data_IF_176519115662
#
_entry.id   IF_176519115662
#
_cell.length_a   1.000
_cell.length_b   1.000
_cell.length_c   1.000
_cell.angle_alpha   90.00
_cell.angle_beta   90.00
_cell.angle_gamma   90.00
#
_symmetry.space_group_name_H-M   'P 1'
#
loop_
_entity.id
_entity.type
_entity.pdbx_description
1 polymer ?
#
# COMPACT_ATOMS: atom_id res chain seq x y z
N UNK A 1 12.84 27.06 -2.14
CA UNK A 1 12.09 26.32 -2.70
C UNK A 1 10.45 26.63 -2.06
N UNK A 2 9.31 27.24 -2.71
CA UNK A 2 8.39 27.26 -2.70
C UNK A 2 7.98 26.42 -1.77
N UNK A 3 6.99 26.43 -0.90
CA UNK A 3 6.04 25.77 -0.08
C UNK A 3 5.52 24.67 -0.97
N UNK A 4 4.98 24.88 -2.10
CA UNK A 4 4.07 24.38 -2.65
C UNK A 4 4.83 23.41 -3.70
N UNK A 5 6.16 23.59 -3.90
CA UNK A 5 7.04 22.55 -5.06
C UNK A 5 7.57 21.67 -4.02
N UNK A 6 7.67 21.81 -2.89
CA UNK A 6 7.71 21.15 -1.37
C UNK A 6 6.74 19.72 -1.19
N UNK A 7 5.57 20.39 -1.63
CA UNK A 7 4.53 19.59 -1.36
C UNK A 7 4.20 18.55 -2.67
N UNK A 8 4.70 19.19 -4.04
CA UNK A 8 4.59 18.74 -5.22
C UNK A 8 5.70 17.13 -4.87
N UNK A 9 7.25 17.28 -5.09
CA UNK A 9 8.00 17.29 -4.54
C UNK A 9 7.66 15.77 -3.34
N UNK A 10 7.32 15.89 -2.43
CA UNK A 10 6.80 14.92 -1.22
C UNK A 10 5.54 13.84 -2.08
N UNK A 11 4.79 14.78 -2.56
CA UNK A 11 3.87 14.04 -3.26
C UNK A 11 4.58 13.02 -4.75
N UNK A 12 5.26 13.92 -5.50
CA UNK A 12 5.51 12.87 -6.45
C UNK A 12 6.31 11.50 -5.89
N UNK A 13 6.89 11.67 -4.94
CA UNK A 13 7.82 10.66 -3.83
C UNK A 13 6.98 9.93 -3.12
N UNK A 14 6.03 9.88 -2.64
CA UNK A 14 5.05 8.93 -2.18
C UNK A 14 4.33 8.15 -3.37
N UNK A 15 3.85 8.79 -4.62
CA UNK A 15 3.59 8.48 -5.39
C UNK A 15 4.09 6.82 -6.32
N UNK A 16 5.37 7.61 -6.64
CA UNK A 16 6.68 6.81 -6.78
C UNK A 16 6.85 5.22 -6.19
N UNK A 17 6.78 5.85 -5.00
CA UNK A 17 7.15 4.62 -3.83
C UNK A 17 6.24 3.58 -3.91
N UNK A 18 4.56 4.15 -3.66
CA UNK A 18 4.28 3.54 -3.91
C UNK A 18 3.62 2.23 -5.22
N UNK A 19 4.11 3.12 -6.10
CA UNK A 19 4.22 2.14 -7.72
C UNK A 19 4.81 1.39 -7.70
N UNK A 20 5.86 1.68 -7.17
CA UNK A 20 7.01 0.63 -7.20
C UNK A 20 6.77 -0.79 -6.23
N UNK A 21 6.36 -0.50 -5.07
CA UNK A 21 5.87 -1.55 -3.87
C UNK A 21 4.32 -2.24 -4.70
N UNK A 22 3.38 -1.39 -5.14
CA UNK A 22 2.17 -1.69 -6.25
C UNK A 22 2.87 -3.30 -7.30
N UNK A 23 3.87 -2.32 -7.67
CA UNK A 23 4.77 -3.54 -9.17
C UNK A 23 5.36 -4.56 -8.45
N UNK A 24 6.20 -4.33 -7.56
CA UNK A 24 6.50 -5.82 -6.62
C UNK A 24 5.60 -6.94 -5.93
N UNK A 25 4.82 -6.65 -5.03
CA UNK A 25 3.43 -7.15 -4.56
C UNK A 25 2.51 -7.52 -5.54
N UNK A 26 2.40 -7.18 -6.42
CA UNK A 26 0.95 -7.07 -7.41
C UNK A 26 1.15 -8.66 -7.67
N UNK A 27 1.74 -9.50 -8.50
CA UNK A 27 2.31 -10.94 -8.66
C UNK A 27 1.54 -11.70 -7.33
N UNK A 28 2.22 -11.80 -6.36
CA UNK A 28 1.92 -12.52 -5.64
C UNK A 28 0.94 -12.58 -4.21
N UNK A 29 0.46 -11.45 -4.53
CA UNK A 29 -0.68 -10.66 -3.83
C UNK A 29 -2.42 -11.27 -4.89
N UNK A 30 -2.07 -11.20 -5.96
CA UNK A 30 -3.03 -12.01 -7.39
C UNK A 30 -3.12 -13.46 -6.40
N UNK A 31 -1.92 -13.85 -6.53
CA UNK A 31 -1.75 -15.57 -7.01
C UNK A 31 -2.42 -15.69 -5.40
N UNK A 32 -2.35 -15.05 -4.12
CA UNK A 32 -3.12 -15.42 -3.07
C UNK A 32 -4.27 -15.00 -3.04
N UNK A 33 -4.76 -13.89 -3.37
CA UNK A 33 -6.01 -13.92 -3.87
C UNK A 33 -7.21 -14.45 -4.61
N UNK A 34 -6.50 -14.86 -5.63
CA UNK A 34 -6.65 -16.39 -6.58
C UNK A 34 -6.95 -17.84 -6.11
N UNK A 35 -5.72 -18.22 -4.71
CA UNK A 35 -5.99 -18.74 -4.25
C UNK A 35 -7.09 -18.97 -2.84
N UNK A 36 -7.58 -17.91 -2.47
CA UNK A 36 -8.86 -17.68 -1.19
C UNK A 36 -9.99 -17.39 -1.91
N UNK A 37 -10.42 -16.61 -2.50
CA UNK A 37 -11.26 -15.83 -3.25
C UNK A 37 -12.19 -17.29 -4.18
N UNK A 38 -13.22 -18.25 -4.32
CA UNK A 38 -14.05 -19.00 -5.06
C UNK A 38 -14.52 -18.31 -5.81
N UNK A 39 -14.76 -17.08 -6.10
CA UNK A 39 -15.04 -16.40 -6.94
C UNK A 39 -14.46 -15.26 -7.85
N UNK A 40 -13.67 -14.69 -9.31
CA UNK A 40 -13.26 -14.02 -9.60
C UNK A 40 -13.21 -12.83 -9.05
N UNK A 41 -14.56 -12.57 -9.73
CA UNK A 41 -15.17 -11.09 -8.59
C UNK A 41 -15.10 -10.44 -7.74
N UNK A 42 -14.29 -10.99 -6.94
CA UNK A 42 -13.95 -11.12 -5.08
C UNK A 42 -12.68 -10.73 -5.17
N UNK A 43 -12.04 -11.30 -5.70
CA UNK A 43 -10.46 -11.41 -5.92
C UNK A 43 -10.46 -10.15 -6.52
N UNK A 44 -10.77 -10.03 -7.28
CA UNK A 44 -10.58 -8.82 -8.17
C UNK A 44 -10.97 -7.21 -7.46
N UNK A 45 -12.32 -7.82 -6.63
CA UNK A 45 -12.67 -6.02 -5.99
C UNK A 45 -11.26 -5.57 -4.53
N UNK A 46 -10.63 -7.28 -4.08
CA UNK A 46 -10.09 -6.85 -3.24
C UNK A 46 -8.01 -6.85 -3.69
N UNK A 47 -8.14 -6.86 -4.58
CA UNK A 47 -6.75 -6.33 -5.30
C UNK A 47 -7.31 -4.72 -5.45
N UNK A 48 -8.08 -4.14 -6.11
CA UNK A 48 -8.12 -2.79 -6.52
C UNK A 48 -8.69 -2.05 -4.84
N UNK A 49 -9.03 -2.44 -3.90
CA UNK A 49 -9.17 -2.30 -2.63
C UNK A 49 -7.71 -1.53 -2.28
N UNK A 50 -6.48 -2.94 -2.34
CA UNK A 50 -5.45 -2.96 -1.91
C UNK A 50 -4.37 -2.25 -2.53
N UNK A 51 -4.76 -1.94 -3.81
CA UNK A 51 -4.44 -1.09 -4.80
C UNK A 51 -4.77 0.47 -4.12
N UNK A 52 -5.57 1.10 -4.03
CA UNK A 52 -6.41 2.20 -3.55
C UNK A 52 -5.64 2.30 -2.33
N UNK A 53 -5.50 1.46 -1.03
CA UNK A 53 -4.89 1.37 0.29
C UNK A 53 -3.42 1.81 0.05
N UNK A 54 -2.98 1.20 -0.81
CA UNK A 54 -1.30 1.36 -0.83
C UNK A 54 -0.94 2.56 -1.62
N UNK A 55 -1.79 3.36 -1.98
CA UNK A 55 -2.10 4.61 -3.10
C UNK A 55 -2.13 6.16 -1.78
N UNK A 56 -3.96 5.77 -0.68
CA UNK A 56 -3.81 6.81 -0.55
C UNK A 56 -3.51 6.60 1.24
N UNK A 57 -2.83 5.66 1.52
CA UNK A 57 -2.20 5.67 3.00
C UNK A 57 -0.84 6.77 2.97
N UNK A 58 0.21 6.52 2.44
CA UNK A 58 1.07 6.99 2.13
C UNK A 58 0.68 8.79 1.84
N UNK A 59 -0.32 8.78 0.88
CA UNK A 59 -0.29 9.78 0.22
C UNK A 59 -0.99 10.69 1.59
N UNK A 60 -2.13 9.91 2.47
CA UNK A 60 -2.94 11.13 3.18
C UNK A 60 -1.56 11.05 4.42
N UNK A 61 -0.20 9.75 4.51
CA UNK A 61 0.49 10.50 6.06
C UNK A 61 1.15 12.00 5.20
N UNK A 62 1.70 11.96 3.93
CA UNK A 62 2.49 12.88 3.53
C UNK A 62 1.61 14.64 3.70
N UNK A 63 0.23 14.36 3.43
CA UNK A 63 -0.51 15.53 3.36
C UNK A 63 -0.43 15.67 5.11
N UNK A 64 -1.22 15.03 6.01
CA UNK A 64 -1.76 14.69 7.43
C UNK A 64 -0.15 15.50 7.76
N UNK A 65 1.20 14.75 7.93
CA UNK A 65 2.50 15.15 8.60
C UNK A 65 3.26 16.13 7.42
N UNK A 66 3.23 16.19 6.45
CA UNK A 66 4.14 17.01 5.78
C UNK A 66 3.91 18.36 5.99
N UNK A 67 2.44 18.53 5.73
CA UNK A 67 2.36 20.17 5.56
C UNK A 67 2.43 21.04 6.85
N UNK A 68 1.95 20.66 7.93
CA UNK A 68 2.33 20.63 9.77
C UNK A 68 4.07 21.08 9.64
N UNK A 69 4.65 20.46 9.00
CA UNK A 69 6.40 20.18 9.69
C UNK A 69 7.32 20.94 8.73
N UNK A 70 6.91 21.46 7.00
CA UNK A 70 7.36 22.34 6.15
C UNK A 70 7.25 24.37 7.02
N UNK A 71 6.97 24.34 7.75
CA UNK A 71 6.81 25.70 8.75
C UNK A 71 7.90 27.20 7.71
N UNK A 72 8.18 28.05 8.37
CA UNK A 72 8.92 29.22 7.34
C UNK A 72 10.56 28.83 7.99
N UNK A 73 11.08 28.08 8.25
CA UNK A 73 12.28 27.36 8.09
C UNK A 73 12.44 26.66 6.66
N UNK A 74 13.84 27.27 6.46
CA UNK A 74 14.35 27.02 4.76
C UNK A 74 15.12 25.55 5.16
N UNK A 75 14.06 24.30 4.84
CA UNK A 75 14.46 23.06 4.52
C UNK A 75 15.07 22.60 3.67
N UNK A 76 16.15 22.23 3.64
CA UNK A 76 17.08 21.91 2.10
C UNK A 76 15.96 20.53 1.27
N UNK A 77 16.41 20.54 0.04
CA UNK A 77 15.65 19.79 -0.82
C UNK A 77 15.71 18.53 -0.36
N UNK A 78 16.71 18.05 0.13
CA UNK A 78 17.52 16.38 0.82
C UNK A 78 17.00 16.87 1.61
N UNK A 79 16.33 16.91 3.01
CA UNK A 79 15.75 16.91 4.31
C UNK A 79 14.35 16.83 3.83
N UNK A 80 13.64 17.00 2.88
CA UNK A 80 12.45 16.83 2.62
C UNK A 80 12.01 15.42 2.34
N UNK A 81 13.20 15.19 0.74
CA UNK A 81 13.04 14.35 0.32
C UNK A 81 13.43 12.64 1.59
N UNK A 82 14.14 12.93 2.35
CA UNK A 82 14.57 11.58 3.11
C UNK A 82 13.17 11.54 4.19
N UNK A 83 12.60 12.82 5.00
CA UNK A 83 11.66 12.19 5.37
C UNK A 83 10.59 11.93 4.89
N UNK A 84 10.20 12.37 3.54
CA UNK A 84 9.00 11.50 2.79
C UNK A 84 9.16 10.34 2.56
N UNK A 85 10.31 9.84 1.93
CA UNK A 85 10.74 8.70 2.04
C UNK A 85 10.80 7.91 3.13
N UNK A 86 10.94 7.95 4.18
CA UNK A 86 10.77 7.26 5.63
C UNK A 86 9.81 6.95 5.89
N UNK A 87 8.88 8.38 5.90
CA UNK A 87 7.35 7.87 6.28
C UNK A 87 6.57 7.28 5.14
N UNK A 88 6.89 7.38 3.97
CA UNK A 88 6.18 6.54 2.65
C UNK A 88 6.71 4.96 3.05
N UNK A 89 7.67 5.16 2.94
CA UNK A 89 8.67 3.29 2.80
C UNK A 89 8.21 2.97 4.71
N UNK A 90 7.57 3.72 5.36
CA UNK A 90 7.14 2.78 6.78
C UNK A 90 5.95 2.43 6.74
N UNK A 91 5.03 3.38 6.18
CA UNK A 91 3.52 3.09 5.79
C UNK A 91 3.61 2.30 4.95
N UNK A 92 4.22 1.99 4.18
CA UNK A 92 4.17 0.82 2.88
C UNK A 92 4.89 -0.57 3.80
N UNK A 93 5.67 -0.40 4.50
CA UNK A 93 6.14 -1.69 5.48
C UNK A 93 4.70 -2.10 6.22
N UNK A 94 3.99 -1.21 6.63
CA UNK A 94 2.86 -1.74 7.44
C UNK A 94 1.71 -1.77 6.99
N UNK A 95 1.63 -1.41 5.58
CA UNK A 95 0.27 -2.15 4.80
C UNK A 95 1.16 -3.61 4.09
N UNK A 96 2.18 -4.13 4.17
CA UNK A 96 2.37 -5.10 3.33
C UNK A 96 2.62 -5.70 4.35
N UNK A 97 3.19 -5.82 6.00
CA UNK A 97 2.90 -6.39 7.04
C UNK A 97 1.71 -6.86 7.48
N UNK A 98 0.72 -6.13 7.69
CA UNK A 98 -0.99 -5.87 8.19
C UNK A 98 -1.70 -7.01 6.90
N UNK A 99 -1.24 -6.99 5.45
CA UNK A 99 -1.97 -7.54 4.93
C UNK A 99 -1.67 -9.10 4.65
N UNK A 100 0.27 -9.04 4.39
CA UNK A 100 0.72 -10.34 4.84
C UNK A 100 0.43 -11.00 6.09
N UNK A 101 0.03 -10.49 7.44
CA UNK A 101 -0.03 -11.26 8.44
C UNK A 101 -1.76 -11.32 8.97
N UNK A 102 -2.56 -11.06 7.58
CA UNK A 102 -4.22 -11.37 7.97
C UNK A 102 -4.28 -12.15 6.41
N UNK A 103 -3.67 -12.11 5.53
CA UNK A 103 -3.54 -13.44 4.85
C UNK A 103 -3.07 -14.58 5.24
N UNK A 104 -1.75 -14.72 6.45
CA UNK A 104 -1.10 -15.77 6.71
C UNK A 104 -2.49 -16.11 7.92
N UNK A 105 -2.86 -15.27 8.68
CA UNK A 105 -4.19 -16.09 9.73
C UNK A 105 -5.25 -16.69 9.06
N UNK A 106 -5.53 -16.64 7.30
CA UNK A 106 -6.52 -17.14 6.66
C UNK A 106 -5.99 -18.66 6.35
N UNK A 107 -6.57 -19.91 7.20
CA UNK A 107 -6.58 -20.95 6.24
C UNK A 107 -6.91 -21.34 5.15
N UNK A 108 -5.80 -21.66 4.15
CA UNK A 108 -6.71 -22.15 2.45
C UNK A 108 -7.85 -23.72 3.14
N UNK A 109 -8.81 -23.14 2.45
CA UNK A 109 -10.05 -24.22 2.73
C UNK A 109 -9.64 -25.53 2.83
N UNK A 110 -9.47 -26.42 3.35
CA UNK A 110 -8.90 -28.16 2.85
C UNK A 110 -10.05 -28.43 2.13
N UNK A 111 -9.60 -29.27 1.45
CA UNK A 111 -10.39 -30.37 0.16
C UNK A 111 -11.57 -30.91 0.69
N UNK A 112 -11.50 -31.29 2.43
CA UNK A 112 -12.31 -31.85 3.10
C UNK A 112 -13.28 -31.29 3.49
N UNK A 113 -13.46 -29.61 2.85
CA UNK A 113 -14.80 -28.98 3.34
C UNK A 113 -15.72 -29.13 2.10
N UNK A 114 -16.08 -29.64 1.26
CA UNK A 114 -16.64 -29.79 0.39
C UNK A 114 -17.06 -31.56 0.56
N UNK A 115 -18.92 -31.29 0.88
CA UNK A 115 -19.70 -31.95 0.16
C UNK A 115 -19.54 -32.96 -0.60
N UNK A 116 -19.22 -34.21 -0.19
CA UNK A 116 -18.85 -35.60 -1.73
C UNK A 116 -20.15 -35.03 -2.39
N UNK A 117 -19.39 -34.84 -4.05
CA UNK A 117 -20.06 -34.97 -5.31
C UNK A 117 -21.28 -36.44 -4.89
N UNK A 118 -22.66 -35.66 -4.99
CA UNK A 118 -23.61 -36.60 -4.67
C UNK A 118 -24.14 -37.22 -6.68
N UNK A 119 -23.24 -38.59 -6.10
CA UNK A 119 -23.48 -39.06 -7.75
C UNK A 119 -25.02 -39.78 -8.08
#
# INVERSE_FOLDING_TARGET
MTPLESLLTAIAIALGASTITILAIFRPLRRQLAAMCPVDTTAAFWMRSAVAVIYLLPLFMVVAFGVPVLGPKEFTTAEIVRRTLAASAFTLVTIVMAIGFRLASLRPASADDYPPAVR
#
